data_IF_456717259160
#
_entry.id   IF_456717259160
#
_cell.length_a   1.000
_cell.length_b   1.000
_cell.length_c   1.000
_cell.angle_alpha   90.00
_cell.angle_beta   90.00
_cell.angle_gamma   90.00
#
_symmetry.space_group_name_H-M   'P 1'
#
loop_
_entity.id
_entity.type
_entity.pdbx_description
1 polymer ?
#
# COMPACT_ATOMS: atom_id res chain seq x y z
N UNK A 1 53.21 31.65 0.16
CA UNK A 1 52.52 32.65 -0.67
C UNK A 1 51.18 31.83 -1.62
N UNK A 2 49.93 32.19 -1.31
CA UNK A 2 49.16 32.22 -1.70
C UNK A 2 48.81 31.06 -2.53
N UNK A 3 47.74 30.08 -2.12
CA UNK A 3 46.08 30.00 -2.45
C UNK A 3 45.91 29.36 -4.39
N UNK A 4 45.13 28.60 -4.12
CA UNK A 4 44.07 28.40 -4.92
C UNK A 4 43.75 26.56 -4.79
N UNK A 5 42.50 26.49 -4.75
CA UNK A 5 40.88 27.09 -4.05
C UNK A 5 40.22 25.80 -4.45
N UNK A 6 39.52 25.55 -3.36
CA UNK A 6 38.46 24.52 -3.21
C UNK A 6 37.48 24.56 -3.89
N UNK A 7 37.11 23.14 -5.24
CA UNK A 7 35.57 23.17 -5.56
C UNK A 7 35.19 21.64 -5.32
N UNK A 8 33.99 21.97 -4.09
CA UNK A 8 33.20 21.02 -4.00
C UNK A 8 32.28 21.52 -4.96
N UNK A 9 31.85 21.01 -5.61
CA UNK A 9 30.70 20.71 -6.19
C UNK A 9 29.31 19.86 -5.72
N UNK A 10 28.60 20.51 -4.60
CA UNK A 10 27.24 20.17 -4.41
C UNK A 10 26.78 19.90 -5.66
N UNK A 11 26.25 19.06 -6.37
CA UNK A 11 24.92 18.85 -6.85
C UNK A 11 23.62 19.05 -6.12
N UNK A 12 23.36 20.27 -6.26
CA UNK A 12 21.61 20.18 -6.25
C UNK A 12 20.67 19.21 -6.53
N UNK A 13 20.38 18.06 -5.78
CA UNK A 13 19.30 17.75 -6.64
C UNK A 13 17.88 18.41 -6.25
N UNK A 14 17.26 18.82 -7.37
CA UNK A 14 16.25 19.73 -7.49
C UNK A 14 14.92 18.53 -7.96
N UNK A 15 14.46 17.79 -6.47
CA UNK A 15 13.31 17.21 -6.95
C UNK A 15 12.06 18.36 -7.40
N UNK A 16 11.66 18.17 -8.75
CA UNK A 16 10.85 18.33 -9.41
C UNK A 16 9.40 17.46 -8.81
N UNK A 17 8.45 18.42 -8.10
CA UNK A 17 7.44 17.49 -7.58
C UNK A 17 6.47 17.68 -9.00
N UNK A 18 6.11 16.67 -9.67
CA UNK A 18 5.28 16.32 -10.61
C UNK A 18 4.38 16.09 -9.77
N UNK A 19 3.13 17.17 -9.75
CA UNK A 19 1.36 17.32 -9.46
C UNK A 19 0.83 17.16 -11.01
N UNK A 20 0.51 15.53 -10.88
CA UNK A 20 -0.23 14.57 -11.47
C UNK A 20 -1.81 15.07 -11.79
N UNK A 21 -2.42 16.09 -12.21
CA UNK A 21 -3.60 15.67 -12.34
C UNK A 21 -3.75 15.06 -13.50
N UNK A 22 -4.00 13.61 -12.78
CA UNK A 22 -4.12 12.64 -13.77
C UNK A 22 -5.72 11.47 -13.08
N UNK A 23 -6.12 11.11 -14.27
CA UNK A 23 -7.21 9.52 -13.61
C UNK A 23 -6.43 9.41 -12.73
N UNK A 24 -7.27 8.39 -11.75
CA UNK A 24 -6.71 7.90 -10.56
C UNK A 24 -5.52 6.59 -10.75
N UNK A 25 -4.65 6.97 -10.29
CA UNK A 25 -3.47 5.27 -10.00
C UNK A 25 -3.24 5.61 -8.58
N UNK A 26 -2.27 4.24 -8.33
CA UNK A 26 -1.11 4.36 -7.14
C UNK A 26 -0.36 5.59 -7.87
N UNK A 27 0.62 5.58 -7.20
CA UNK A 27 1.61 6.45 -7.07
C UNK A 27 2.57 5.90 -8.26
N UNK A 28 3.51 6.52 -8.96
CA UNK A 28 4.59 5.86 -9.56
C UNK A 28 5.71 5.03 -8.94
N UNK A 29 6.20 5.73 -8.03
CA UNK A 29 6.77 5.29 -7.09
C UNK A 29 6.50 4.00 -6.12
N UNK A 30 5.31 4.43 -5.72
CA UNK A 30 4.57 3.32 -4.76
C UNK A 30 4.48 1.68 -6.15
N UNK A 31 3.92 2.11 -7.01
CA UNK A 31 4.50 0.84 -8.00
C UNK A 31 5.63 0.53 -8.87
N UNK A 32 6.22 1.14 -8.49
CA UNK A 32 7.46 0.56 -8.64
C UNK A 32 8.51 0.06 -7.82
N UNK A 33 7.85 -0.17 -6.28
CA UNK A 33 8.37 -0.74 -5.36
C UNK A 33 7.41 -1.74 -5.13
N UNK A 34 6.14 -1.96 -5.57
CA UNK A 34 5.00 -2.93 -5.61
C UNK A 34 5.58 -4.29 -6.71
N UNK A 35 5.90 -3.71 -7.65
CA UNK A 35 6.10 -4.38 -9.11
C UNK A 35 7.46 -5.04 -8.76
N UNK A 36 8.69 -4.13 -8.27
CA UNK A 36 9.70 -4.83 -7.71
C UNK A 36 9.92 -5.22 -6.45
N UNK A 37 9.41 -5.87 -6.10
CA UNK A 37 9.76 -5.68 -4.54
C UNK A 37 10.85 -6.82 -4.01
N UNK A 38 11.43 -6.75 -3.37
CA UNK A 38 11.82 -8.38 -2.73
C UNK A 38 11.38 -8.57 -1.71
N UNK A 39 10.33 -8.27 -0.57
CA UNK A 39 9.58 -9.16 0.00
C UNK A 39 7.78 -8.42 -0.19
N UNK A 40 6.86 -9.17 -0.64
CA UNK A 40 5.55 -9.12 -0.85
C UNK A 40 4.84 -9.53 0.21
N UNK A 41 4.18 -8.98 1.02
CA UNK A 41 3.58 -9.77 2.16
C UNK A 41 1.81 -9.10 1.95
N UNK A 42 0.64 -9.96 1.58
CA UNK A 42 -0.69 -10.14 1.98
C UNK A 42 -1.24 -9.98 3.26
N UNK A 43 -2.32 -9.12 3.76
CA UNK A 43 -2.88 -9.07 5.18
C UNK A 43 -3.73 -8.91 4.97
N UNK A 44 -4.83 -10.19 6.13
CA UNK A 44 -6.51 -9.58 6.14
C UNK A 44 -6.31 -8.95 7.71
N UNK A 45 -6.63 -8.04 7.74
CA UNK A 45 -7.37 -6.96 8.49
C UNK A 45 -8.09 -7.06 9.23
N UNK A 46 -8.53 -6.59 10.43
CA UNK A 46 -9.63 -6.64 11.36
C UNK A 46 -10.58 -5.46 11.22
N UNK A 47 -10.95 -4.90 10.65
CA UNK A 47 -11.80 -3.54 10.09
C UNK A 47 -12.59 -2.77 11.78
N UNK A 48 -12.54 -3.86 12.63
CA UNK A 48 -13.11 -3.10 14.31
C UNK A 48 -12.02 -2.38 14.70
N UNK A 49 -12.00 -1.27 15.25
CA UNK A 49 -11.51 0.03 15.70
C UNK A 49 -11.30 0.39 16.74
N UNK A 50 -12.59 -0.56 18.22
CA UNK A 50 -13.35 -0.43 19.04
C UNK A 50 -11.89 -0.65 20.21
N UNK A 51 -10.55 -1.37 20.14
CA UNK A 51 -9.81 -1.52 20.78
C UNK A 51 -8.54 -1.36 20.59
N UNK A 52 -7.28 -0.51 20.66
CA UNK A 52 -6.20 -1.02 20.31
C UNK A 52 -5.64 -2.50 20.83
N UNK A 53 -5.26 -3.10 19.52
CA UNK A 53 -4.99 -4.80 19.67
C UNK A 53 -4.42 -5.01 21.12
N UNK A 54 -4.88 -6.00 21.99
CA UNK A 54 -4.04 -6.58 22.86
C UNK A 54 -2.76 -6.54 22.59
N UNK A 55 -1.69 -6.48 23.68
CA UNK A 55 -0.54 -6.58 23.74
C UNK A 55 -0.02 -7.98 23.50
N UNK A 56 0.74 -8.05 22.50
CA UNK A 56 1.32 -9.07 22.03
C UNK A 56 0.69 -9.84 20.44
N UNK A 57 -0.39 -8.97 20.39
CA UNK A 57 -1.34 -9.19 18.86
C UNK A 57 -0.50 -8.30 17.83
N UNK A 58 -0.17 -8.89 16.83
CA UNK A 58 0.20 -8.37 15.73
C UNK A 58 -0.43 -7.25 14.96
N UNK A 59 -0.06 -5.73 14.67
CA UNK A 59 -0.91 -4.90 14.16
C UNK A 59 0.03 -4.03 12.67
N UNK A 60 -1.28 -3.77 11.94
CA UNK A 60 -1.12 -3.17 10.84
C UNK A 60 -1.41 -1.64 10.55
N UNK A 61 -0.73 -0.85 10.94
CA UNK A 61 -1.40 0.59 10.48
C UNK A 61 -2.41 0.26 11.73
N UNK A 62 -2.29 0.38 13.24
CA UNK A 62 -3.27 0.13 13.97
C UNK A 62 -5.11 -0.74 13.90
N UNK A 63 -4.67 -1.48 12.90
CA UNK A 63 -5.53 -2.88 12.56
C UNK A 63 -4.92 -4.09 12.91
N UNK A 64 -5.58 -4.91 13.83
CA UNK A 64 -5.21 -6.23 13.94
C UNK A 64 -5.11 -7.22 12.82
N UNK A 65 -4.07 -8.01 12.65
CA UNK A 65 -3.67 -8.72 11.69
C UNK A 65 -4.73 -9.88 11.89
N UNK A 66 -5.14 -10.50 11.33
CA UNK A 66 -6.21 -11.67 11.17
C UNK A 66 -4.81 -13.05 10.66
N UNK A 67 -4.91 -12.59 9.90
CA UNK A 67 -3.53 -13.52 8.93
C UNK A 67 -2.77 -12.64 7.65
N UNK A 68 -1.36 -13.32 7.52
CA UNK A 68 -0.70 -12.90 6.78
C UNK A 68 0.13 -13.77 5.66
N UNK A 69 0.71 -13.96 4.70
CA UNK A 69 1.56 -14.66 3.84
C UNK A 69 1.99 -13.90 3.12
N UNK A 70 3.42 -14.53 2.40
CA UNK A 70 3.94 -13.73 1.56
C UNK A 70 4.07 -14.54 0.26
N UNK A 71 3.51 -13.68 -0.77
CA UNK A 71 3.47 -13.93 -2.17
C UNK A 71 4.75 -13.47 -2.59
N UNK A 72 5.34 -15.18 -3.11
CA UNK A 72 6.87 -15.38 -4.03
C UNK A 72 6.33 -15.65 -5.24
N UNK A 73 5.39 -15.85 -5.77
CA UNK A 73 5.11 -15.64 -7.32
C UNK A 73 4.74 -14.49 -7.91
N UNK A 74 5.57 -13.95 -8.64
CA UNK A 74 5.82 -12.65 -9.26
C UNK A 74 4.37 -11.91 -10.04
N UNK A 75 3.79 -13.48 -10.73
CA UNK A 75 2.52 -13.10 -10.96
C UNK A 75 1.02 -12.78 -10.46
N UNK A 76 1.49 -13.64 -9.40
CA UNK A 76 0.16 -13.40 -8.52
C UNK A 76 0.73 -11.90 -7.38
N UNK A 77 1.72 -11.35 -7.49
CA UNK A 77 1.97 -10.36 -7.37
C UNK A 77 1.81 -9.04 -8.37
N UNK A 78 1.62 -9.38 -9.36
CA UNK A 78 1.25 -8.33 -10.40
C UNK A 78 -0.41 -8.63 -10.68
N UNK A 79 -0.94 -9.60 -10.51
CA UNK A 79 -2.24 -9.79 -10.23
C UNK A 79 -2.93 -8.66 -9.53
N UNK A 80 -2.20 -9.22 -8.14
CA UNK A 80 -2.52 -8.19 -6.73
C UNK A 80 -2.69 -6.45 -7.07
N UNK A 81 -0.94 -6.76 -7.39
CA UNK A 81 -1.09 -4.78 -7.62
C UNK A 81 -2.13 -4.60 -8.82
N UNK A 82 -2.27 -5.02 -9.71
CA UNK A 82 -3.14 -4.81 -11.11
C UNK A 82 -4.65 -4.77 -10.64
N UNK A 83 -5.36 -5.36 -9.41
CA UNK A 83 -6.51 -5.42 -9.27
C UNK A 83 -6.71 -3.91 -8.08
N UNK A 84 -5.89 -3.93 -7.19
CA UNK A 84 -5.88 -2.37 -6.40
C UNK A 84 -6.36 -1.08 -7.01
N UNK A 85 -4.85 -1.29 -8.38
CA UNK A 85 -4.54 0.15 -9.37
C UNK A 85 -5.87 0.36 -10.19
N UNK A 86 -6.70 -1.03 -10.59
CA UNK A 86 -7.60 -0.84 -11.09
C UNK A 86 -8.71 0.12 -10.51
N UNK A 87 -8.99 -0.58 -8.83
CA UNK A 87 -9.82 0.08 -8.13
C UNK A 87 -9.46 1.60 -8.13
N UNK A 88 -8.62 2.30 -7.72
CA UNK A 88 -8.05 3.60 -7.84
C UNK A 88 -7.94 4.34 -9.35
N UNK A 89 -8.34 3.57 -10.54
CA UNK A 89 -8.95 3.94 -11.34
C UNK A 89 -10.38 3.92 -11.76
N UNK A 90 -11.13 3.48 -11.21
CA UNK A 90 -12.12 2.91 -10.97
C UNK A 90 -13.06 4.50 -9.85
N UNK A 91 -12.05 4.55 -8.91
CA UNK A 91 -12.38 5.95 -7.65
C UNK A 91 -13.47 5.54 -7.20
N UNK A 92 -13.76 5.71 -6.18
CA UNK A 92 -15.56 6.02 -5.19
C UNK A 92 -15.59 7.57 -4.63
N UNK A 93 -16.83 7.50 -4.16
CA UNK A 93 -17.06 8.47 -3.01
C UNK A 93 -16.53 8.03 -1.99
N UNK A 94 -15.71 8.51 -1.30
CA UNK A 94 -15.33 8.45 0.08
C UNK A 94 -16.11 8.32 1.09
N UNK A 95 -16.77 7.04 1.51
CA UNK A 95 -17.28 7.66 3.43
C UNK A 95 -16.68 8.54 4.44
N UNK A 96 -17.06 8.34 5.22
CA UNK A 96 -16.44 9.11 6.40
C UNK A 96 -15.74 8.21 7.31
N UNK A 97 -16.32 6.89 7.16
CA UNK A 97 -15.90 5.44 7.68
C UNK A 97 -13.92 5.26 7.20
N UNK A 98 -13.24 4.37 7.99
CA UNK A 98 -12.24 3.49 6.99
C UNK A 98 -11.85 2.42 8.26
N UNK A 99 -12.86 1.57 7.95
CA UNK A 99 -12.84 -0.09 8.06
C UNK A 99 -11.85 -0.72 7.18
N UNK A 100 -10.27 -0.80 7.44
CA UNK A 100 -9.79 -1.44 6.39
C UNK A 100 -10.05 -2.82 6.54
N UNK A 101 -10.21 -3.95 5.32
CA UNK A 101 -9.70 -5.31 5.44
C UNK A 101 -8.37 -6.00 4.80
N UNK A 102 -8.17 -5.40 3.77
CA UNK A 102 -7.09 -5.68 3.51
C UNK A 102 -6.00 -4.83 3.56
N UNK A 103 -4.32 -5.32 3.31
CA UNK A 103 -3.43 -4.71 3.95
C UNK A 103 -2.08 -5.28 2.90
N UNK A 104 -1.29 -4.28 2.24
CA UNK A 104 -0.19 -5.20 1.46
C UNK A 104 1.22 -4.38 2.04
N UNK A 105 1.89 -5.04 2.14
CA UNK A 105 3.53 -4.94 2.25
C UNK A 105 4.18 -4.94 1.63
N UNK A 106 5.57 -4.16 1.12
CA UNK A 106 5.89 -4.75 -0.15
C UNK A 106 7.61 -3.36 0.07
N UNK A 107 8.87 -4.59 0.20
CA UNK A 107 9.25 -3.31 0.11
C UNK A 107 10.92 -3.74 -0.93
N UNK A 108 11.74 -3.06 -1.62
CA UNK A 108 12.10 -2.80 -2.07
C UNK A 108 13.73 -1.92 -2.04
N UNK A 109 14.77 -2.44 -2.10
CA UNK A 109 16.06 -1.67 -2.09
C UNK A 109 15.74 -0.64 -0.88
N UNK A 110 15.13 -1.40 0.67
CA UNK A 110 15.04 -0.38 1.84
C UNK A 110 13.87 0.30 1.95
N UNK A 111 13.36 0.66 0.92
CA UNK A 111 12.18 1.24 0.31
C UNK A 111 10.79 0.78 0.98
N UNK A 112 9.83 1.14 1.71
CA UNK A 112 8.80 0.52 1.68
C UNK A 112 6.99 0.93 1.02
N UNK A 113 6.33 0.10 0.84
CA UNK A 113 5.45 0.77 0.73
C UNK A 113 4.10 -0.33 1.28
N UNK A 114 3.16 0.31 2.10
CA UNK A 114 1.95 0.08 2.58
C UNK A 114 0.69 0.08 2.11
N UNK A 115 -0.51 -0.69 1.68
CA UNK A 115 -1.65 -0.48 1.24
C UNK A 115 -2.13 -0.59 2.08
N UNK A 116 -3.50 0.44 2.86
CA UNK A 116 -4.24 -0.17 3.63
C UNK A 116 -5.56 0.03 3.22
N UNK A 117 -6.73 -1.17 3.05
CA UNK A 117 -7.44 -1.38 2.20
C UNK A 117 -8.87 -0.75 2.27
N UNK A 118 -9.66 0.03 2.08
CA UNK A 118 -11.15 -0.22 2.95
C UNK A 118 -12.41 0.16 1.28
N UNK A 119 -12.68 -1.09 0.86
CA UNK A 119 -13.64 -0.79 -0.08
C UNK A 119 -15.33 -0.40 0.44
N UNK A 120 -15.16 -0.66 1.77
CA UNK A 120 -17.02 -0.04 2.27
C UNK A 120 -16.51 1.31 1.90
N UNK A 121 -15.23 2.14 2.61
CA UNK A 121 -15.25 3.10 2.49
C UNK A 121 -14.80 3.96 0.98
N UNK A 122 -14.65 3.25 0.26
CA UNK A 122 -14.05 3.61 -0.97
C UNK A 122 -12.40 4.14 -0.84
N UNK A 123 -11.60 4.22 0.08
CA UNK A 123 -10.54 4.90 0.28
C UNK A 123 -9.65 3.62 0.31
N UNK A 124 -7.95 4.07 -0.15
CA UNK A 124 -7.10 3.32 0.08
C UNK A 124 -5.84 4.33 0.49
N UNK A 125 -5.49 3.82 1.48
CA UNK A 125 -4.01 4.64 2.39
C UNK A 125 -2.88 3.83 1.47
N UNK A 126 -1.84 4.76 0.61
CA UNK A 126 -0.62 4.59 0.58
C UNK A 126 0.36 5.31 1.35
N UNK A 127 1.44 4.24 2.00
CA UNK A 127 1.99 4.70 2.82
C UNK A 127 3.07 4.17 2.37
N UNK A 128 3.98 5.30 2.15
CA UNK A 128 5.43 4.98 1.19
C UNK A 128 6.38 5.88 2.35
N UNK A 129 7.29 5.11 2.61
CA UNK A 129 8.44 5.30 3.52
C UNK A 129 7.60 5.97 4.98
N UNK A 130 6.60 5.86 5.52
CA UNK A 130 5.95 6.62 6.87
C UNK A 130 5.17 7.57 5.99
N UNK A 131 5.31 8.31 5.14
CA UNK A 131 4.08 9.52 4.13
C UNK A 131 2.88 8.97 3.84
N UNK A 132 1.81 9.19 4.39
CA UNK A 132 0.41 8.39 4.07
C UNK A 132 -0.41 9.63 3.15
N UNK A 133 -0.93 8.57 2.03
CA UNK A 133 -1.74 9.50 0.93
C UNK A 133 -2.77 9.11 0.83
N UNK A 134 -4.45 9.09 0.96
CA UNK A 134 -5.36 8.72 0.77
C UNK A 134 -5.68 9.21 -0.62
N UNK A 135 -6.18 7.82 -1.30
CA UNK A 135 -6.66 7.65 -2.51
C UNK A 135 -8.17 7.49 -2.57
N UNK A 136 -9.13 7.53 -3.43
CA UNK A 136 -9.93 7.43 -3.72
C UNK A 136 -9.93 5.85 -4.30
N UNK A 137 -11.05 4.64 -4.05
CA UNK A 137 -10.77 3.54 -5.06
C UNK A 137 -12.29 2.78 -4.81
N UNK A 138 -12.99 2.58 -6.26
CA UNK A 138 -13.61 1.82 -6.61
C UNK A 138 -13.52 0.44 -5.91
N UNK A 139 -15.07 -0.18 -6.01
CA UNK A 139 -15.61 -1.80 -5.38
C UNK A 139 -14.64 -2.62 -6.69
N UNK A 140 -13.68 -3.60 -6.21
CA UNK A 140 -12.73 -4.73 -6.46
C UNK A 140 -12.79 -5.44 -5.35
N UNK A 141 -12.85 -5.65 -4.72
CA UNK A 141 -13.21 -5.94 -3.58
C UNK A 141 -13.10 -7.60 -3.57
N UNK A 142 -14.11 -8.16 -4.52
CA UNK A 142 -14.48 -9.38 -4.12
C UNK A 142 -13.32 -10.38 -5.37
N UNK A 143 -12.55 -9.74 -6.35
CA UNK A 143 -11.33 -9.86 -7.24
C UNK A 143 -10.23 -9.86 -5.80
N UNK A 144 -9.78 -8.87 -5.08
CA UNK A 144 -9.00 -9.07 -4.28
C UNK A 144 -9.06 -10.22 -3.08
N UNK A 145 -10.03 -10.14 -2.57
CA UNK A 145 -10.20 -11.60 -1.96
C UNK A 145 -9.97 -12.67 -2.70
N UNK A 146 -10.42 -13.16 -4.25
CA UNK A 146 -10.11 -14.24 -4.59
C UNK A 146 -8.51 -14.56 -4.92
N UNK A 147 -7.16 -12.96 -5.08
CA UNK A 147 -5.90 -13.08 -5.18
C UNK A 147 -5.62 -13.62 -3.62
N UNK A 148 -6.02 -12.44 -2.67
CA UNK A 148 -5.53 -12.94 -1.32
C UNK A 148 -5.83 -14.97 -1.33
N UNK A 149 -6.99 -15.37 -1.38
CA UNK A 149 -7.20 -16.25 -1.20
C UNK A 149 -6.19 -17.24 -2.06
N UNK A 150 -6.10 -17.07 -3.05
CA UNK A 150 -5.05 -18.03 -3.80
C UNK A 150 -3.62 -17.96 -3.31
N UNK A 151 -3.52 -16.72 -2.77
CA UNK A 151 -1.99 -16.85 -2.03
C UNK A 151 -2.39 -17.31 -0.92
N UNK A 152 -3.48 -18.16 0.03
CA UNK A 152 -3.66 -18.73 1.06
C UNK A 152 -3.75 -18.11 2.73
N UNK A 153 -4.46 -16.54 1.89
CA UNK A 153 -4.61 -15.62 3.24
C UNK A 153 -6.21 -15.58 2.76
N UNK A 154 -7.04 -15.88 3.85
CA UNK A 154 -8.48 -15.34 3.74
C UNK A 154 -8.74 -14.73 5.13
N UNK A 155 -9.96 -13.93 4.69
CA UNK A 155 -10.67 -13.24 6.25
C UNK A 155 -11.48 -14.61 6.79
N UNK A 156 -11.65 -14.56 7.66
CA UNK A 156 -12.53 -15.08 8.43
C UNK A 156 -13.55 -15.03 7.97
N UNK A 157 -14.57 -15.93 8.22
CA UNK A 157 -16.08 -16.06 7.98
C UNK A 157 -16.69 -15.29 9.06
N UNK A 158 -17.30 -14.13 8.45
CA UNK A 158 -18.57 -13.59 9.50
C UNK A 158 -17.60 -12.13 9.72
N UNK A 159 -16.66 -11.77 9.09
CA UNK A 159 -16.10 -10.41 9.31
C UNK A 159 -16.06 -9.83 8.00
#
# INVERSE_FOLDING_TARGET
MRCFFVARTTALLVLAAASVLGCGSLPDAAVAVLDGADSFQVLALDPDHGEEPPPGVESFHGYQVLAKGDVTDPKARERIVGIVNAGVRKGGTQAKCFNPRHGVHAVRDGHSVDLVICYECSALEVVEDGRSTTLPTGDVQADLDEAFRAAGIAHPAGR
#
